data_IF_834237816784
#
_entry.id   IF_834237816784
#
_cell.length_a   1.000
_cell.length_b   1.000
_cell.length_c   1.000
_cell.angle_alpha   90.00
_cell.angle_beta   90.00
_cell.angle_gamma   90.00
#
_symmetry.space_group_name_H-M   'P 1'
#
loop_
_entity.id
_entity.type
_entity.pdbx_description
1 polymer ?
#
# COMPACT_ATOMS: atom_id res chain seq x y z
N UNK A 1 -0.18 -15.37 -5.35
CA UNK A 1 0.46 -13.68 -6.23
C UNK A 1 0.61 -13.84 -7.33
N UNK A 2 -0.06 -13.17 -8.40
CA UNK A 2 0.33 -12.94 -10.11
C UNK A 2 1.20 -12.12 -9.82
N UNK A 3 2.26 -11.84 -11.24
CA UNK A 3 3.56 -10.99 -10.49
C UNK A 3 2.46 -9.03 -10.84
N UNK A 4 1.47 -9.40 -11.28
CA UNK A 4 0.98 -7.99 -11.43
C UNK A 4 0.28 -7.18 -9.63
N UNK A 5 -0.07 -8.26 -9.22
CA UNK A 5 -0.42 -8.05 -7.62
C UNK A 5 1.16 -7.86 -6.32
N UNK A 6 2.07 -8.72 -7.07
CA UNK A 6 3.28 -8.18 -6.60
C UNK A 6 4.18 -6.86 -6.72
N UNK A 7 3.88 -6.68 -8.30
CA UNK A 7 4.63 -5.05 -8.46
C UNK A 7 3.13 -4.06 -7.77
N UNK A 8 2.13 -4.11 -7.69
CA UNK A 8 1.40 -3.15 -6.76
C UNK A 8 1.91 -3.34 -5.05
N UNK A 9 2.06 -4.37 -5.03
CA UNK A 9 2.47 -4.54 -3.12
C UNK A 9 3.49 -3.62 -3.34
N UNK A 10 4.78 -4.08 -3.93
CA UNK A 10 5.98 -3.38 -4.41
C UNK A 10 6.15 -1.59 -4.09
N UNK A 11 4.86 -1.72 -5.16
CA UNK A 11 4.59 0.40 -5.36
C UNK A 11 4.05 0.48 -3.58
N UNK A 12 3.05 0.31 -3.28
CA UNK A 12 2.42 0.27 -1.54
C UNK A 12 3.72 0.70 -0.88
N UNK A 13 4.64 -0.86 -1.11
CA UNK A 13 5.64 -0.52 0.04
C UNK A 13 6.62 0.61 -0.20
N UNK A 14 7.07 1.25 -1.13
CA UNK A 14 7.58 2.30 -1.20
C UNK A 14 6.98 3.64 -1.32
N UNK A 15 5.77 3.66 -1.19
CA UNK A 15 4.50 5.03 -0.39
C UNK A 15 4.80 4.82 1.01
N UNK A 16 4.09 3.68 1.33
CA UNK A 16 4.54 3.54 2.89
C UNK A 16 6.53 4.19 3.32
N UNK A 17 7.28 3.83 2.86
CA UNK A 17 8.46 4.07 2.86
C UNK A 17 8.52 5.37 2.91
N UNK A 18 8.50 6.17 1.93
CA UNK A 18 8.05 7.58 1.77
C UNK A 18 7.07 8.41 2.53
N UNK A 19 6.14 7.95 2.89
CA UNK A 19 5.18 8.57 4.29
C UNK A 19 5.98 8.31 5.63
N UNK A 20 6.85 7.40 5.81
CA UNK A 20 7.57 7.05 7.14
C UNK A 20 8.95 8.55 7.35
N UNK A 21 9.38 8.64 5.70
CA UNK A 21 10.56 9.26 5.91
C UNK A 21 9.86 10.41 5.93
N UNK A 22 8.55 11.04 5.29
CA UNK A 22 8.37 12.19 5.69
C UNK A 22 7.76 12.65 7.48
N UNK A 23 6.75 11.89 8.04
CA UNK A 23 7.34 11.35 9.41
C UNK A 23 8.59 11.79 10.36
N UNK A 24 9.30 11.21 9.78
CA UNK A 24 11.03 11.26 10.59
C UNK A 24 11.36 12.49 10.00
N UNK A 25 11.01 13.37 9.36
CA UNK A 25 11.61 14.53 9.09
C UNK A 25 10.60 15.63 9.83
N UNK A 26 9.94 15.56 10.42
CA UNK A 26 8.70 16.37 10.79
C UNK A 26 7.77 16.58 9.62
N UNK A 27 7.14 16.70 8.79
CA UNK A 27 6.22 16.73 7.60
C UNK A 27 5.18 15.89 8.17
N UNK A 28 4.32 15.74 9.45
CA UNK A 28 3.55 14.10 9.54
C UNK A 28 2.38 14.57 8.64
N UNK A 29 1.66 15.60 8.39
CA UNK A 29 0.40 15.86 7.43
C UNK A 29 0.79 14.97 6.34
N UNK A 30 1.76 15.45 5.48
CA UNK A 30 2.15 14.91 4.36
C UNK A 30 2.34 13.38 4.29
N UNK A 31 3.38 12.87 5.57
CA UNK A 31 3.77 11.24 5.78
C UNK A 31 2.38 10.61 5.94
N UNK A 32 1.78 11.12 7.08
CA UNK A 32 0.05 10.56 7.22
C UNK A 32 -0.66 10.44 6.20
N UNK A 33 -0.41 11.17 4.90
CA UNK A 33 -1.22 11.41 3.66
C UNK A 33 -0.70 10.10 2.55
N UNK A 34 0.51 10.02 2.53
CA UNK A 34 1.08 9.57 1.90
C UNK A 34 0.66 7.26 2.94
N UNK A 35 1.14 7.78 4.00
CA UNK A 35 0.36 6.19 4.89
C UNK A 35 -1.08 5.99 4.56
N UNK A 36 -1.87 6.89 4.60
CA UNK A 36 -3.40 6.57 3.98
C UNK A 36 -3.64 5.64 3.00
N UNK A 37 -3.18 6.46 2.02
CA UNK A 37 -2.98 6.09 0.73
C UNK A 37 -2.58 4.78 0.68
N UNK A 38 -1.16 4.29 0.99
CA UNK A 38 -0.75 2.97 0.97
C UNK A 38 -1.48 2.10 1.53
N UNK A 39 -2.60 2.15 2.84
CA UNK A 39 -3.24 1.29 3.10
C UNK A 39 -4.51 1.32 2.25
N UNK A 40 -4.79 2.32 1.41
CA UNK A 40 -6.34 2.34 0.72
C UNK A 40 -5.80 1.35 -0.10
N UNK A 41 -4.64 1.71 -1.04
CA UNK A 41 -4.36 0.48 -1.69
C UNK A 41 -3.74 -0.54 -1.72
N UNK A 42 -3.37 -1.56 -0.79
CA UNK A 42 -3.26 -2.30 0.23
C UNK A 42 -4.83 -2.94 0.47
N UNK A 43 -5.60 -2.61 1.04
CA UNK A 43 -6.86 -3.16 1.11
C UNK A 43 -7.69 -3.65 -0.24
N UNK A 44 -7.75 -2.49 -0.95
CA UNK A 44 -7.97 -3.03 -2.36
C UNK A 44 -7.15 -4.55 -3.03
N UNK A 45 -5.92 -4.19 -3.03
CA UNK A 45 -5.37 -5.84 -3.04
C UNK A 45 -5.57 -6.90 -2.96
N UNK A 46 -5.56 -6.31 -1.49
CA UNK A 46 -6.62 -8.04 -0.32
C UNK A 46 -7.52 -8.49 -0.90
N UNK A 47 -8.39 -7.18 -1.14
CA UNK A 47 -10.13 -7.75 -1.47
C UNK A 47 -9.90 -8.45 -3.58
N UNK A 48 -9.27 -7.91 -3.92
CA UNK A 48 -9.00 -8.78 -4.89
C UNK A 48 -8.05 -10.17 -5.29
N UNK A 49 -7.32 -10.33 -4.20
CA UNK A 49 -6.65 -11.55 -3.95
C UNK A 49 -7.24 -12.82 -3.17
N UNK A 50 -8.15 -12.13 -2.41
CA UNK A 50 -9.51 -12.99 -1.62
C UNK A 50 -10.51 -13.25 -2.43
N UNK A 51 -11.15 -12.53 -3.39
CA UNK A 51 -11.82 -12.60 -4.52
C UNK A 51 -11.55 -13.87 -5.97
N UNK A 52 -9.81 -13.74 -5.59
CA UNK A 52 -8.96 -14.56 -6.75
C UNK A 52 -9.36 -16.30 -5.85
N UNK A 53 -8.85 -16.06 -4.71
CA UNK A 53 -8.77 -17.10 -3.98
C UNK A 53 -9.93 -18.13 -3.16
N UNK A 54 -11.32 -17.01 -3.10
CA UNK A 54 -12.55 -17.22 -2.81
C UNK A 54 -13.41 -18.08 -3.83
N UNK A 55 -13.14 -17.86 -5.22
CA UNK A 55 -13.73 -18.80 -6.20
C UNK A 55 -13.13 -20.29 -6.05
N UNK A 56 -13.47 -20.64 -5.23
CA UNK A 56 -12.96 -22.27 -4.91
C UNK A 56 -14.52 -22.96 -4.80
#
# INVERSE_FOLDING_TARGET
MKREELERLYSISAQLKKGLENINTGRVGTGKAWVEEAARALNILLTIVDSENGRK
#
